data_IF_187359477059
#
_entry.id   IF_187359477059
#
_cell.length_a   1.000
_cell.length_b   1.000
_cell.length_c   1.000
_cell.angle_alpha   90.00
_cell.angle_beta   90.00
_cell.angle_gamma   90.00
#
_symmetry.space_group_name_H-M   'P 1'
#
loop_
_entity.id
_entity.type
_entity.pdbx_description
1 polymer ?
#
# COMPACT_ATOMS: atom_id res chain seq x y z
N UNK A 1 -1.12 -6.51 -14.29
CA UNK A 1 -1.96 -5.11 -14.08
C UNK A 1 -0.41 -4.82 -13.11
N UNK A 2 -0.38 -3.11 -13.27
CA UNK A 2 0.32 -2.42 -12.55
C UNK A 2 0.10 -2.16 -11.66
N UNK A 3 0.92 -2.00 -10.26
CA UNK A 3 0.35 -2.14 -8.97
C UNK A 3 1.38 -0.48 -8.58
N UNK A 4 1.08 0.22 -7.91
CA UNK A 4 1.85 1.29 -7.61
C UNK A 4 1.64 1.18 -6.31
N UNK A 5 3.43 1.06 -5.21
CA UNK A 5 3.35 1.35 -3.82
C UNK A 5 4.10 2.88 -3.83
N UNK A 6 3.82 3.15 -2.91
CA UNK A 6 4.41 4.64 -2.55
C UNK A 6 4.43 4.90 -0.94
N UNK A 7 5.66 5.71 -0.73
CA UNK A 7 5.84 6.15 0.31
C UNK A 7 4.93 7.00 1.24
N UNK A 8 4.10 7.20 2.45
CA UNK A 8 3.59 8.14 2.68
C UNK A 8 4.37 8.64 4.52
N UNK A 9 5.34 8.37 4.32
CA UNK A 9 6.27 9.07 5.52
C UNK A 9 6.31 8.12 7.40
N UNK A 10 6.93 8.81 7.86
CA UNK A 10 7.43 7.77 9.29
C UNK A 10 5.79 7.44 9.59
N UNK A 11 5.94 6.30 10.00
CA UNK A 11 5.22 5.62 10.52
C UNK A 11 4.31 6.01 12.01
N UNK A 12 5.56 6.32 12.83
CA UNK A 12 4.99 6.45 14.05
C UNK A 12 3.83 7.89 14.43
N UNK A 13 4.97 8.69 13.46
CA UNK A 13 4.14 10.25 13.55
C UNK A 13 2.90 10.40 12.33
N UNK A 14 2.83 9.81 11.28
CA UNK A 14 1.42 9.91 10.72
C UNK A 14 0.40 8.73 11.31
N UNK A 15 0.87 7.74 10.77
CA UNK A 15 -0.19 6.39 10.75
C UNK A 15 -1.48 7.06 11.65
N UNK A 16 -1.33 7.22 12.91
CA UNK A 16 -2.45 7.90 13.80
C UNK A 16 -3.21 8.92 13.27
N UNK A 17 -2.59 9.75 12.47
CA UNK A 17 -3.63 10.55 11.79
C UNK A 17 -3.88 10.55 10.51
N UNK A 18 -3.71 9.25 9.68
CA UNK A 18 -3.68 8.84 8.51
C UNK A 18 -5.02 8.47 7.80
N UNK A 19 -5.90 9.58 6.89
CA UNK A 19 -7.38 9.05 6.66
C UNK A 19 -7.46 8.65 5.27
N UNK A 20 -8.19 8.62 4.39
CA UNK A 20 -8.71 8.43 2.99
C UNK A 20 -8.36 9.76 2.59
N UNK A 21 -8.53 11.01 3.22
CA UNK A 21 -8.37 12.20 2.91
C UNK A 21 -6.65 13.01 2.56
N UNK A 22 -5.99 11.96 3.22
CA UNK A 22 -4.51 12.70 3.90
C UNK A 22 -4.23 12.51 2.43
N UNK A 23 -3.11 13.82 1.98
CA UNK A 23 -2.59 13.82 0.47
C UNK A 23 -0.94 14.17 1.32
N UNK A 24 -0.63 14.64 2.33
CA UNK A 24 0.11 14.78 2.72
C UNK A 24 0.76 14.16 4.06
N UNK A 25 2.29 14.21 4.47
CA UNK A 25 3.04 13.59 5.76
C UNK A 25 3.89 14.72 6.06
N UNK A 26 3.93 14.58 7.94
CA UNK A 26 5.27 15.39 8.50
C UNK A 26 6.76 14.11 7.96
N UNK A 27 7.39 14.67 7.26
CA UNK A 27 8.99 14.45 7.72
C UNK A 27 9.40 14.64 8.89
N UNK A 28 10.91 13.75 9.02
CA UNK A 28 11.97 13.94 9.90
C UNK A 28 12.49 15.13 10.50
N UNK A 29 12.43 16.12 9.54
CA UNK A 29 12.53 17.39 9.37
C UNK A 29 11.79 18.58 10.05
N UNK A 30 10.38 17.93 10.28
CA UNK A 30 9.01 18.48 10.76
C UNK A 30 8.08 19.15 10.09
N UNK A 31 8.78 18.81 8.87
CA UNK A 31 7.52 19.91 7.82
C UNK A 31 7.07 18.68 6.63
N UNK A 32 5.94 19.59 6.16
CA UNK A 32 4.98 18.83 5.61
C UNK A 32 5.53 18.49 4.35
N UNK A 33 5.18 17.19 3.60
CA UNK A 33 5.36 16.96 2.42
C UNK A 33 4.16 16.09 1.68
N UNK A 34 3.77 16.80 0.76
CA UNK A 34 3.08 16.39 -0.12
C UNK A 34 2.92 14.87 -0.72
N UNK A 35 2.71 13.92 -0.62
CA UNK A 35 2.22 13.01 -1.74
C UNK A 35 3.00 12.92 -3.17
N UNK A 36 3.83 11.83 -3.45
CA UNK A 36 4.01 11.82 -5.02
C UNK A 36 2.70 11.57 -5.83
N UNK A 37 2.84 12.00 -6.62
CA UNK A 37 1.65 11.59 -7.66
C UNK A 37 1.79 9.83 -7.93
N UNK A 38 0.61 9.62 -8.25
CA UNK A 38 0.27 8.00 -8.45
C UNK A 38 0.56 7.95 -9.99
N UNK A 39 1.62 7.00 -10.29
CA UNK A 39 2.25 6.55 -11.59
C UNK A 39 0.29 6.90 -12.65
N UNK A 40 0.78 7.29 -13.70
CA UNK A 40 -0.20 6.83 -14.60
C UNK A 40 -0.33 5.65 -15.38
N UNK A 41 0.64 5.34 -15.22
CA UNK A 41 0.53 3.63 -15.94
C UNK A 41 -0.22 2.78 -14.74
N UNK A 42 -0.33 3.04 -13.33
CA UNK A 42 -0.67 1.99 -12.35
C UNK A 42 -2.28 1.57 -12.31
N UNK A 43 -3.02 0.78 -13.09
CA UNK A 43 -3.82 -0.32 -13.59
C UNK A 43 -4.46 -1.17 -12.30
N UNK A 44 -3.60 -1.46 -11.40
CA UNK A 44 -3.59 -2.16 -10.56
C UNK A 44 -4.01 -1.51 -9.22
N UNK A 45 -3.90 -2.04 -7.91
CA UNK A 45 -3.87 -1.88 -6.72
C UNK A 45 -3.01 -0.92 -6.30
N UNK A 46 -2.65 0.40 -5.65
CA UNK A 46 -2.59 1.47 -5.19
C UNK A 46 -2.56 0.70 -3.66
N UNK A 47 -0.87 1.08 -3.22
CA UNK A 47 -0.51 0.39 -1.13
C UNK A 47 0.05 2.01 -1.36
N UNK A 48 -0.13 2.46 -0.18
CA UNK A 48 0.33 2.90 0.43
C UNK A 48 1.44 2.25 1.16
N UNK A 49 2.57 2.91 1.74
CA UNK A 49 3.16 2.15 3.10
C UNK A 49 4.66 3.65 3.67
N UNK A 50 4.23 3.05 5.11
CA UNK A 50 5.34 3.95 6.11
C UNK A 50 6.57 3.39 6.28
N UNK A 51 7.78 4.19 6.90
CA UNK A 51 8.77 3.35 7.33
C UNK A 51 8.38 3.34 8.86
N UNK A 52 8.96 2.53 9.45
CA UNK A 52 9.08 2.14 10.94
C UNK A 52 10.58 2.70 11.62
N UNK A 53 10.66 3.02 13.12
CA UNK A 53 11.80 2.86 13.40
C UNK A 53 12.58 1.42 13.12
N UNK A 54 13.83 1.07 12.65
CA UNK A 54 14.33 0.15 12.76
C UNK A 54 14.49 -0.33 10.97
N UNK A 55 14.02 0.38 10.26
CA UNK A 55 14.49 0.41 8.79
C UNK A 55 12.90 -0.55 8.22
N UNK A 56 12.01 -0.63 8.56
CA UNK A 56 10.94 -1.64 8.60
C UNK A 56 9.90 -0.96 7.62
N UNK A 57 9.61 -1.38 6.38
CA UNK A 57 8.30 -1.06 5.38
C UNK A 57 6.92 -1.28 5.79
N UNK A 58 6.02 -0.60 6.19
CA UNK A 58 4.82 -1.30 6.50
C UNK A 58 3.60 -0.82 5.28
N UNK A 59 2.55 -2.17 5.49
CA UNK A 59 1.33 -1.34 4.63
C UNK A 59 0.60 -0.24 5.33
N UNK A 60 0.12 0.57 5.11
CA UNK A 60 -0.71 1.26 6.16
C UNK A 60 -2.27 1.38 5.23
N UNK A 61 -2.23 1.18 4.11
CA UNK A 61 -3.34 1.96 2.87
C UNK A 61 -3.29 1.18 2.21
N UNK A 62 -4.61 0.49 1.55
CA UNK A 62 -4.73 -0.25 0.25
C UNK A 62 -5.77 0.43 -0.72
N UNK A 63 -6.02 0.82 -1.97
CA UNK A 63 -7.42 1.25 -2.57
C UNK A 63 -7.18 0.25 -4.19
N UNK A 64 -8.52 0.48 -4.33
CA UNK A 64 -8.43 -0.23 -6.10
C UNK A 64 -9.17 1.09 -6.42
N UNK A 65 -9.53 0.73 -7.90
CA UNK A 65 -10.62 1.98 -8.63
C UNK A 65 -11.80 2.49 -7.89
N UNK A 66 -12.10 1.77 -6.83
CA UNK A 66 -13.45 1.59 -5.85
C UNK A 66 -13.75 2.10 -4.73
N UNK A 67 -12.71 1.23 -3.81
CA UNK A 67 -12.24 0.78 -3.00
C UNK A 67 -11.05 1.95 -2.25
N UNK A 68 -10.76 2.51 -1.13
CA UNK A 68 -10.04 2.82 -0.14
C UNK A 68 -9.77 3.04 1.14
N UNK A 69 -8.97 2.05 1.55
CA UNK A 69 -9.01 1.49 2.88
C UNK A 69 -7.91 1.76 3.79
N UNK A 70 -7.50 2.69 4.54
CA UNK A 70 -6.57 2.82 5.32
C UNK A 70 -6.43 1.73 6.67
N UNK A 71 -5.41 1.04 6.50
CA UNK A 71 -5.87 -0.17 7.65
C UNK A 71 -5.33 -0.07 8.90
N UNK A 72 -6.53 -0.78 10.10
CA UNK A 72 -6.13 -0.51 11.35
C UNK A 72 -5.01 -0.78 11.78
N UNK A 73 -4.36 -2.17 11.37
CA UNK A 73 -3.28 -2.82 11.62
C UNK A 73 -2.67 -3.29 10.67
N UNK A 74 -1.47 -2.22 10.32
CA UNK A 74 -0.34 -1.75 9.46
C UNK A 74 0.31 -3.59 8.97
N UNK A 75 0.81 -3.91 8.07
CA UNK A 75 1.54 -4.96 7.39
C UNK A 75 2.86 -4.76 7.22
N UNK A 76 3.90 -5.61 7.76
CA UNK A 76 5.50 -5.45 7.48
C UNK A 76 5.26 -6.21 6.51
N UNK A 77 5.93 -5.23 5.16
CA UNK A 77 6.29 -5.76 3.75
C UNK A 77 7.77 -6.12 3.90
N UNK A 78 7.13 -7.81 3.26
CA UNK A 78 8.51 -8.35 3.07
C UNK A 78 9.09 -8.57 1.53
N UNK A 79 9.98 -8.08 0.79
CA UNK A 79 10.75 -8.59 -0.14
C UNK A 79 10.55 -9.43 -0.28
N UNK A 80 10.14 -9.97 -1.90
CA UNK A 80 10.41 -11.13 -2.73
C UNK A 80 8.49 -11.64 -2.39
N UNK A 81 7.77 -11.32 -1.23
CA UNK A 81 6.71 -11.93 -0.87
C UNK A 81 5.97 -11.13 -1.31
N UNK A 82 5.97 -10.15 -1.14
CA UNK A 82 4.66 -8.86 -0.89
C UNK A 82 4.92 -7.92 -1.81
N UNK A 83 5.89 -8.08 -2.64
CA UNK A 83 6.06 -6.62 -3.89
C UNK A 83 7.25 -7.29 -4.62
N UNK A 84 7.76 -9.15 -5.32
CA UNK A 84 8.43 -9.18 -5.79
C UNK A 84 10.09 -8.73 -5.33
N UNK A 85 10.98 -10.18 -5.98
CA UNK A 85 12.40 -9.94 -5.69
C UNK A 85 12.58 -8.58 -6.43
N UNK A 86 13.82 -8.10 -6.59
CA UNK A 86 14.38 -6.73 -6.97
C UNK A 86 13.92 -5.85 -7.14
N UNK A 87 12.78 -5.69 -6.88
CA UNK A 87 11.90 -4.20 -6.52
C UNK A 87 12.44 -3.26 -5.13
N UNK A 88 12.85 -2.24 -5.35
CA UNK A 88 13.60 -1.21 -4.59
C UNK A 88 12.43 -0.63 -3.53
N UNK A 89 12.17 -0.25 -2.67
CA UNK A 89 11.07 0.62 -1.92
C UNK A 89 11.82 2.09 -1.99
N UNK A 90 11.45 3.27 -2.42
CA UNK A 90 12.00 4.58 -2.21
C UNK A 90 11.21 5.44 -1.98
N UNK A 91 11.67 7.02 -2.00
CA UNK A 91 10.24 7.73 -1.73
C UNK A 91 9.73 8.08 -3.36
N UNK A 92 10.25 8.11 -4.25
CA UNK A 92 9.47 7.84 -5.20
C UNK A 92 8.56 6.23 -5.58
N UNK A 93 6.88 6.63 -5.93
CA UNK A 93 6.62 5.66 -6.33
C UNK A 93 6.70 4.40 -7.32
N UNK A 94 6.87 3.11 -6.62
CA UNK A 94 7.32 2.02 -7.42
C UNK A 94 6.26 1.48 -7.97
N UNK A 95 6.47 1.16 -9.27
CA UNK A 95 5.87 -0.11 -9.93
C UNK A 95 5.91 -1.19 -10.28
N UNK A 96 4.97 -2.08 -9.40
CA UNK A 96 5.07 -3.68 -9.23
C UNK A 96 4.37 -4.62 -10.66
N UNK A 97 4.24 -5.26 -10.91
CA UNK A 97 4.00 -6.07 -12.05
C UNK A 97 3.38 -7.75 -11.51
N UNK A 98 3.96 -8.33 -10.42
CA UNK A 98 4.25 -9.43 -9.52
C UNK A 98 2.91 -9.23 -9.17
N UNK A 99 1.62 -9.61 -9.71
CA UNK A 99 0.38 -9.87 -9.25
C UNK A 99 0.35 -11.10 -8.12
N UNK A 100 1.15 -12.13 -7.97
CA UNK A 100 0.92 -12.88 -6.62
C UNK A 100 1.52 -12.83 -5.75
N UNK A 101 2.63 -11.92 -6.02
CA UNK A 101 3.15 -11.14 -4.66
C UNK A 101 2.43 -10.04 -4.00
N UNK A 102 1.69 -9.38 -4.80
CA UNK A 102 0.42 -8.69 -4.50
C UNK A 102 -0.77 -8.92 -3.62
N UNK A 103 -1.15 -9.94 -4.72
CA UNK A 103 -2.27 -11.15 -3.79
C UNK A 103 -2.07 -11.41 -2.83
N UNK A 104 -0.20 -12.05 -2.34
CA UNK A 104 -0.23 -12.36 -0.94
C UNK A 104 -0.12 -11.17 0.17
N UNK A 105 0.35 -9.90 -0.60
CA UNK A 105 0.46 -9.02 0.35
C UNK A 105 -1.24 -8.70 1.08
N UNK A 106 -2.05 -8.83 0.30
CA UNK A 106 -3.19 -8.02 0.23
C UNK A 106 -4.11 -9.40 1.42
N UNK A 107 -3.78 -10.98 0.84
CA UNK A 107 -4.07 -11.99 2.02
C UNK A 107 -3.48 -11.56 3.42
N UNK A 108 -2.31 -11.10 3.15
CA UNK A 108 -2.17 -11.01 4.51
C UNK A 108 -2.69 -9.57 5.35
N UNK A 109 -2.50 -8.72 4.90
CA UNK A 109 -3.48 -7.58 5.01
C UNK A 109 -4.91 -7.56 5.82
N UNK A 110 -5.91 -8.43 4.92
CA UNK A 110 -6.60 -9.08 5.23
C UNK A 110 -7.06 -9.87 6.32
N UNK A 111 -5.95 -10.80 6.92
CA UNK A 111 -5.63 -11.98 8.12
C UNK A 111 -5.32 -10.72 9.15
N UNK A 112 -4.83 -9.61 9.00
CA UNK A 112 -4.00 -8.57 10.26
C UNK A 112 -5.15 -7.39 10.53
N UNK A 113 -6.47 -7.51 9.62
CA UNK A 113 -7.70 -6.47 9.66
C UNK A 113 -8.29 -6.81 9.79
N UNK A 114 -9.20 -8.11 10.44
CA UNK A 114 -10.22 -8.86 9.95
C UNK A 114 -11.68 -7.82 10.29
N UNK A 115 -11.37 -7.22 11.15
CA UNK A 115 -12.88 -5.95 12.04
C UNK A 115 -12.67 -5.46 10.61
N UNK A 116 -12.03 -4.90 9.60
CA UNK A 116 -12.34 -4.50 8.23
C UNK A 116 -12.46 -5.03 7.18
N UNK A 117 -13.05 -6.14 7.20
CA UNK A 117 -12.64 -7.10 6.28
C UNK A 117 -13.57 -6.72 4.84
N UNK A 118 -14.76 -6.26 4.74
CA UNK A 118 -15.70 -6.41 4.27
C UNK A 118 -14.97 -5.34 2.42
N UNK A 119 -14.66 -4.58 2.77
CA UNK A 119 -14.00 -3.50 1.99
C UNK A 119 -12.71 -4.50 1.36
N UNK A 120 -11.75 -4.79 2.00
CA UNK A 120 -10.70 -5.41 1.67
C UNK A 120 -11.02 -6.67 0.79
N UNK A 121 -12.52 -7.49 1.08
CA UNK A 121 -12.67 -8.47 0.68
C UNK A 121 -13.41 -7.96 -0.83
N UNK A 122 -13.76 -7.26 -0.61
CA UNK A 122 -14.52 -6.65 -2.00
C UNK A 122 -12.94 -6.21 -2.99
N UNK A 123 -12.22 -5.58 -2.47
CA UNK A 123 -11.05 -5.41 -3.58
C UNK A 123 -10.06 -6.54 -4.20
N UNK A 124 -9.88 -7.44 -2.80
CA UNK A 124 -9.50 -9.11 -3.57
C UNK A 124 -10.14 -9.91 -4.47
N UNK A 125 -11.72 -9.05 -4.28
CA UNK A 125 -12.54 -9.56 -5.34
C UNK A 125 -12.14 -9.44 -7.00
N UNK A 126 -12.30 -7.56 -6.60
CA UNK A 126 -12.12 -6.89 -7.97
C UNK A 126 -10.58 -7.87 -8.86
N UNK A 127 -9.73 -7.28 -7.74
CA UNK A 127 -8.53 -7.98 -7.80
C UNK A 127 -8.26 -9.19 -8.75
N UNK A 128 -8.98 -10.42 -8.43
CA UNK A 128 -8.85 -11.35 -8.73
C UNK A 128 -9.50 -11.48 -10.25
N UNK A 129 -11.04 -10.67 -10.24
CA UNK A 129 -11.70 -10.78 -11.48
C UNK A 129 -10.45 -9.77 -12.85
N UNK A 130 -9.97 -9.00 -12.19
CA UNK A 130 -9.21 -7.84 -13.36
C UNK A 130 -8.09 -8.71 -13.73
N UNK A 131 -7.24 -9.92 -12.34
CA UNK A 131 -5.96 -10.10 -12.84
C UNK A 131 -6.21 -11.63 -13.91
N UNK A 132 -6.94 -12.19 -14.27
CA UNK A 132 -7.84 -13.25 -15.05
C UNK A 132 -7.95 -12.78 -16.13
N UNK A 133 -8.26 -11.42 -16.35
CA UNK A 133 -8.82 -10.41 -17.85
C UNK A 133 -7.40 -10.53 -18.40
N UNK A 134 -6.90 -11.46 -19.01
CA UNK A 134 -5.57 -11.37 -20.28
C UNK A 134 -6.17 -10.48 -21.02
#
# INVERSE_FOLDING_TARGET
>A
MRHALMYVGGFERNFPKLTTETTSFEGSDGKTHEYAPWPSSADGLRISYMEKTGKKFVAVRVADAHNDVVLKNELVMVPGEHFGFGTRLSGEPTLVEDNIAILKLLEDVIKKNMESSDDLMSIRTWFKAAASKK
#
